data_IF_204886642253
#
_entry.id   IF_204886642253
#
_cell.length_a   1.000
_cell.length_b   1.000
_cell.length_c   1.000
_cell.angle_alpha   90.00
_cell.angle_beta   90.00
_cell.angle_gamma   90.00
#
_symmetry.space_group_name_H-M   'P 1'
#
loop_
_entity.id
_entity.type
_entity.pdbx_description
1 polymer ?
#
# COMPACT_ATOMS: atom_id res chain seq x y z
N UNK A 1 -22.59 11.25 -9.93
CA UNK A 1 -21.21 10.82 -10.00
C UNK A 1 -21.05 9.58 -10.10
N UNK A 2 -20.68 8.41 -10.59
CA UNK A 2 -20.56 6.97 -10.73
C UNK A 2 -19.37 6.60 -8.91
N UNK A 3 -19.64 5.48 -8.75
CA UNK A 3 -18.90 5.17 -7.16
C UNK A 3 -17.68 5.13 -7.57
N UNK A 4 -16.85 4.64 -8.61
CA UNK A 4 -15.36 4.78 -9.16
C UNK A 4 -15.06 5.83 -8.65
N UNK A 5 -15.94 7.31 -9.67
CA UNK A 5 -15.36 8.73 -9.85
C UNK A 5 -14.91 8.85 -8.59
N UNK A 6 -16.00 8.81 -6.63
CA UNK A 6 -15.53 9.33 -6.42
C UNK A 6 -14.85 8.50 -4.90
N UNK A 7 -14.61 7.22 -5.71
CA UNK A 7 -13.16 6.59 -4.94
C UNK A 7 -12.19 6.72 -5.40
N UNK A 8 -11.98 7.76 -6.68
CA UNK A 8 -10.91 8.28 -7.47
C UNK A 8 -10.85 9.86 -6.61
N UNK A 9 -11.27 11.02 -6.51
CA UNK A 9 -11.29 11.57 -6.13
C UNK A 9 -11.09 11.57 -4.19
N UNK A 10 -11.42 10.05 -3.77
CA UNK A 10 -11.01 10.39 -2.37
C UNK A 10 -9.46 10.54 -2.14
N UNK A 11 -9.22 9.04 -3.13
CA UNK A 11 -7.98 8.66 -2.87
C UNK A 11 -6.62 9.91 -3.74
N UNK A 12 -7.41 10.98 -4.43
CA UNK A 12 -6.49 11.65 -4.62
C UNK A 12 -6.42 12.94 -3.23
N UNK A 13 -7.42 13.06 -3.28
CA UNK A 13 -7.44 14.11 -2.38
C UNK A 13 -6.38 13.87 -0.96
N UNK A 14 -6.57 12.47 -0.65
CA UNK A 14 -5.68 12.08 0.34
C UNK A 14 -4.36 11.90 0.66
N UNK A 15 -4.06 11.59 -0.91
CA UNK A 15 -2.35 11.61 -1.88
C UNK A 15 -2.22 13.31 -1.15
N UNK A 16 -2.73 13.85 -1.91
CA UNK A 16 -2.55 15.19 -1.87
C UNK A 16 -2.32 15.92 -0.85
N UNK A 17 -3.42 15.30 0.61
CA UNK A 17 -2.82 15.86 1.66
C UNK A 17 -1.88 15.51 2.47
N UNK A 18 -1.60 14.17 2.00
CA UNK A 18 -0.24 13.18 2.51
C UNK A 18 1.00 14.22 1.97
N UNK A 19 0.77 14.58 0.63
CA UNK A 19 1.94 15.71 0.22
C UNK A 19 2.35 16.84 0.71
N UNK A 20 1.32 17.52 0.79
CA UNK A 20 1.40 18.92 1.24
C UNK A 20 1.72 18.37 2.98
N UNK A 21 1.63 17.80 3.49
CA UNK A 21 2.20 17.35 5.13
C UNK A 21 3.36 17.21 5.26
N UNK A 22 3.63 16.27 4.37
CA UNK A 22 4.78 15.30 4.08
C UNK A 22 6.14 16.86 3.79
N UNK A 23 5.83 17.56 2.68
CA UNK A 23 6.23 18.88 2.27
C UNK A 23 6.50 19.76 3.53
N UNK A 24 5.60 20.12 4.49
CA UNK A 24 5.64 20.82 5.48
C UNK A 24 6.30 20.50 6.17
N UNK A 25 5.87 18.91 7.05
CA UNK A 25 6.64 18.89 7.62
C UNK A 25 8.56 18.31 7.74
N UNK A 26 8.69 17.76 6.63
CA UNK A 26 10.48 17.63 6.55
C UNK A 26 10.68 18.71 5.54
N UNK A 27 10.19 19.27 4.19
CA UNK A 27 10.95 19.94 3.29
C UNK A 27 11.12 21.63 4.35
N UNK A 28 9.89 21.87 4.48
CA UNK A 28 9.93 23.16 4.89
C UNK A 28 10.68 23.32 6.72
N UNK A 29 9.54 22.61 7.58
CA UNK A 29 10.61 22.59 8.61
C UNK A 29 11.65 21.77 8.66
N UNK A 30 12.52 21.13 8.25
CA UNK A 30 13.62 20.44 8.21
C UNK A 30 14.77 21.25 7.47
N UNK A 31 14.84 22.07 6.51
CA UNK A 31 15.49 22.97 5.97
C UNK A 31 16.55 23.51 6.55
N UNK A 32 18.05 23.51 6.63
CA UNK A 32 19.14 23.80 7.31
C UNK A 32 18.96 25.22 6.69
N UNK A 33 18.35 26.20 5.80
CA UNK A 33 18.50 27.21 5.81
C UNK A 33 17.20 27.90 6.40
N UNK A 34 16.09 27.79 6.52
CA UNK A 34 14.80 28.63 7.29
C UNK A 34 14.18 27.39 8.14
N UNK A 35 14.27 25.94 8.57
CA UNK A 35 13.65 25.42 9.42
C UNK A 35 13.89 25.73 10.36
N UNK A 36 14.87 26.36 11.62
CA UNK A 36 15.15 26.87 12.52
C UNK A 36 13.70 27.61 13.13
N UNK A 37 14.27 28.94 11.90
CA UNK A 37 13.37 29.73 12.20
C UNK A 37 11.43 29.60 11.80
N UNK A 38 11.11 29.05 11.19
CA UNK A 38 9.90 28.55 10.94
C UNK A 38 9.28 27.91 12.31
N UNK A 39 10.10 26.76 12.59
CA UNK A 39 9.71 26.01 14.08
C UNK A 39 9.75 26.97 15.14
N UNK A 40 10.75 28.17 15.15
CA UNK A 40 10.65 29.33 16.11
C UNK A 40 9.28 29.90 16.33
N UNK A 41 8.61 30.09 14.90
CA UNK A 41 7.95 31.03 14.65
C UNK A 41 6.54 30.11 14.95
N UNK A 42 6.31 28.71 15.00
CA UNK A 42 5.42 27.82 15.11
C UNK A 42 5.22 27.39 16.38
N UNK A 43 6.07 26.96 16.73
CA UNK A 43 6.43 26.28 18.56
C UNK A 43 5.24 27.04 19.09
N UNK A 44 5.47 28.43 19.46
CA UNK A 44 4.84 29.17 20.32
C UNK A 44 2.96 28.97 19.88
N UNK A 45 3.13 28.91 18.99
CA UNK A 45 1.39 28.95 17.97
C UNK A 45 0.18 27.75 18.60
N UNK A 46 1.07 27.30 18.64
CA UNK A 46 0.07 25.59 19.14
C UNK A 46 0.74 24.87 20.16
N UNK A 47 -0.27 24.36 20.89
CA UNK A 47 0.19 23.42 21.96
C UNK A 47 -0.78 22.19 22.17
N UNK A 48 -0.72 21.41 22.73
CA UNK A 48 -1.01 20.05 23.14
C UNK A 48 -1.02 19.57 21.75
N UNK A 49 -2.63 18.35 21.60
CA UNK A 49 -2.00 17.65 20.49
C UNK A 49 -2.15 18.46 18.67
N UNK A 50 -2.32 19.82 18.78
CA UNK A 50 -1.63 20.08 17.97
C UNK A 50 0.01 20.47 17.43
N UNK A 51 0.44 20.26 18.20
CA UNK A 51 2.03 20.66 18.52
C UNK A 51 2.78 19.37 17.38
N UNK A 52 1.97 18.16 18.16
CA UNK A 52 2.62 16.93 17.43
C UNK A 52 2.42 16.74 16.15
N UNK A 53 1.35 17.51 15.62
CA UNK A 53 0.86 17.42 14.16
C UNK A 53 1.67 18.33 13.71
N UNK A 54 1.62 19.45 13.73
CA UNK A 54 2.07 21.08 12.90
C UNK A 54 4.08 20.39 13.30
N UNK A 55 4.12 20.47 14.33
CA UNK A 55 5.58 20.34 15.19
C UNK A 55 6.02 18.88 14.80
N UNK A 56 6.06 17.77 13.79
CA UNK A 56 6.23 16.89 13.97
C UNK A 56 7.60 16.22 14.17
N UNK A 57 7.76 15.12 15.14
CA UNK A 57 9.20 14.63 15.00
C UNK A 57 9.80 14.06 13.78
N UNK A 58 10.74 14.35 12.91
CA UNK A 58 11.43 13.80 11.74
C UNK A 58 11.47 12.59 11.39
N UNK A 59 11.89 11.99 12.53
CA UNK A 59 12.50 10.50 12.91
C UNK A 59 10.74 9.98 12.77
N UNK A 60 9.84 10.08 13.46
CA UNK A 60 8.78 9.43 13.02
C UNK A 60 8.17 9.30 11.59
N UNK A 61 8.72 10.14 11.06
CA UNK A 61 7.70 10.78 9.69
C UNK A 61 8.61 9.85 8.53
N UNK A 62 9.89 9.70 9.07
CA UNK A 62 10.95 8.88 8.53
C UNK A 62 10.47 7.67 8.63
N UNK A 63 10.07 6.91 9.91
CA UNK A 63 10.16 5.81 10.09
C UNK A 63 8.94 5.12 9.36
N UNK A 64 7.62 5.94 9.83
CA UNK A 64 6.48 5.88 9.08
C UNK A 64 6.42 4.90 7.88
N UNK A 65 6.65 5.35 6.51
CA UNK A 65 6.91 5.09 5.21
C UNK A 65 7.97 3.42 5.27
N UNK A 66 8.79 3.50 5.82
CA UNK A 66 9.88 2.35 6.07
C UNK A 66 8.81 1.27 6.86
N UNK A 67 8.69 1.69 7.96
CA UNK A 67 6.76 0.34 8.74
C UNK A 67 6.35 0.01 8.19
N UNK A 68 5.65 1.02 7.29
CA UNK A 68 4.35 0.40 6.56
C UNK A 68 4.96 -0.52 5.14
N UNK A 69 5.78 -0.02 4.53
CA UNK A 69 6.86 -1.17 3.33
C UNK A 69 6.89 -2.16 4.17
N UNK A 70 7.35 -2.62 5.48
CA UNK A 70 7.61 -3.74 6.12
C UNK A 70 6.61 -4.23 6.32
N UNK A 71 5.43 -3.54 7.16
CA UNK A 71 4.04 -4.45 7.16
C UNK A 71 3.67 -4.65 6.03
N UNK A 72 3.41 -4.11 4.70
CA UNK A 72 2.69 -4.86 3.28
C UNK A 72 3.53 -6.18 3.43
N UNK A 73 4.85 -5.81 3.45
CA UNK A 73 5.81 -7.37 2.98
C UNK A 73 5.15 -8.35 3.67
N UNK A 74 5.07 -8.22 5.48
CA UNK A 74 4.57 -9.23 6.54
C UNK A 74 3.10 -9.79 5.94
N UNK A 75 2.04 -8.33 5.67
CA UNK A 75 0.69 -9.45 5.70
C UNK A 75 0.72 -10.34 4.21
N UNK A 76 1.67 -9.72 3.35
CA UNK A 76 1.81 -10.55 1.78
C UNK A 76 2.10 -12.08 1.84
N UNK A 77 3.30 -12.36 2.88
CA UNK A 77 4.30 -13.39 3.60
C UNK A 77 3.23 -14.29 4.36
N UNK A 78 1.78 -13.64 5.15
CA UNK A 78 1.22 -14.28 6.16
C UNK A 78 0.39 -14.83 5.28
N UNK A 79 0.01 -14.00 4.23
CA UNK A 79 -0.95 -14.66 3.56
C UNK A 79 -0.75 -16.02 2.55
N UNK A 80 0.32 -16.00 2.04
CA UNK A 80 1.24 -16.86 1.77
C UNK A 80 1.24 -18.42 2.48
N UNK A 81 1.49 -17.62 3.38
CA UNK A 81 2.01 -18.85 4.49
C UNK A 81 0.39 -19.38 5.39
N UNK A 82 -0.59 -18.76 5.25
CA UNK A 82 -1.93 -19.12 4.90
C UNK A 82 -2.39 -20.04 4.05
N UNK A 83 -2.31 -19.48 2.83
CA UNK A 83 -2.63 -20.27 1.74
C UNK A 83 -2.12 -22.21 1.66
N UNK A 84 -0.44 -21.65 2.07
CA UNK A 84 0.03 -23.32 1.78
C UNK A 84 -0.29 -24.20 3.29
N UNK A 85 -0.82 -23.55 4.63
CA UNK A 85 -1.41 -24.61 5.34
C UNK A 85 -2.60 -25.42 4.98
N UNK A 86 -3.68 -24.41 4.28
CA UNK A 86 -4.92 -24.67 3.51
C UNK A 86 -4.86 -25.29 2.34
N UNK A 87 -3.64 -25.82 1.38
CA UNK A 87 -3.79 -26.51 0.39
C UNK A 87 -3.61 -28.17 0.57
N UNK A 88 -4.82 -28.65 0.14
CA UNK A 88 -4.07 -30.11 0.86
C UNK A 88 -3.41 -30.75 -0.31
N UNK A 89 -2.64 -31.80 0.23
CA UNK A 89 -1.32 -32.18 -1.10
C UNK A 89 -1.70 -32.51 -2.64
N UNK A 90 -1.72 -32.57 -3.56
CA UNK A 90 -2.13 -32.27 -4.92
C UNK A 90 -2.36 -34.24 -4.59
N UNK A 91 -3.74 -34.45 -5.40
CA UNK A 91 -4.07 -36.00 -5.65
C UNK A 91 -3.01 -36.60 -6.86
N UNK A 92 -2.53 -37.85 -6.42
CA UNK A 92 -1.68 -38.26 -7.72
C UNK A 92 -2.79 -38.46 -9.17
N UNK A 93 -1.95 -37.75 -10.48
CA UNK A 93 -2.78 -37.71 -11.73
C UNK A 93 -3.06 -39.09 -12.35
N UNK A 94 -3.10 -40.09 -11.32
CA UNK A 94 -3.48 -41.54 -12.26
C UNK A 94 -5.21 -41.52 -12.40
N UNK A 95 -6.46 -40.17 -12.46
CA UNK A 95 -7.30 -40.32 -12.26
C UNK A 95 -7.77 -39.48 -13.96
N UNK A 96 -6.90 -38.32 -14.23
CA UNK A 96 -7.07 -37.97 -15.65
C UNK A 96 -6.79 -38.91 -17.04
N UNK A 97 -7.96 -39.70 -16.66
CA UNK A 97 -7.74 -39.94 -18.24
C UNK A 97 -7.70 -39.17 -19.31
N UNK A 98 -6.41 -38.70 -20.02
CA UNK A 98 -6.28 -37.51 -20.90
C UNK A 98 -6.61 -38.11 -22.61
N UNK A 99 -7.37 -39.89 -22.64
CA UNK A 99 -7.78 -40.77 -23.49
C UNK A 99 -9.44 -39.43 -24.19
N UNK A 100 -10.09 -38.91 -23.27
CA UNK A 100 -11.40 -38.17 -24.12
C UNK A 100 -11.35 -37.17 -25.08
N UNK A 101 -10.53 -36.39 -24.98
CA UNK A 101 -10.06 -34.89 -25.45
C UNK A 101 -9.18 -34.71 -26.94
N UNK A 102 -8.70 -35.99 -27.35
CA UNK A 102 -8.03 -36.19 -28.73
C UNK A 102 -9.39 -37.03 -29.67
N UNK A 103 -10.25 -37.83 -29.29
CA UNK A 103 -11.53 -38.17 -30.21
C UNK A 103 -12.29 -37.24 -30.88
N UNK A 104 -12.30 -36.29 -30.32
CA UNK A 104 -13.22 -35.23 -30.81
C UNK A 104 -12.82 -33.90 -32.24
N UNK A 105 -11.15 -34.01 -32.13
CA UNK A 105 -10.98 -33.43 -33.38
C UNK A 105 -10.67 -33.88 -34.69
N UNK A 106 -10.96 -35.17 -34.56
CA UNK A 106 -10.77 -36.39 -36.14
C UNK A 106 -12.13 -36.39 -36.76
N UNK A 107 -13.14 -35.89 -36.27
CA UNK A 107 -14.97 -36.59 -37.02
C UNK A 107 -14.74 -34.95 -37.15
N UNK A 108 -14.53 -34.01 -37.61
CA UNK A 108 -15.36 -32.72 -38.26
C UNK A 108 -14.37 -32.17 -38.97
N UNK A 109 -13.24 -32.86 -40.02
CA UNK A 109 -12.25 -32.67 -41.07
C UNK A 109 -12.87 -33.45 -42.29
N UNK A 110 -13.81 -34.20 -42.44
CA UNK A 110 -14.48 -34.74 -43.14
C UNK A 110 -15.89 -34.88 -43.72
N UNK A 111 -16.14 -33.51 -44.29
CA UNK A 111 -17.64 -33.25 -44.89
C UNK A 111 -17.68 -32.16 -45.39
#
# INVERSE_FOLDING_TARGET
MGKEKILGALIFIFAFLVLIYYTWALVLLQNPWNGADIRAIVDPMVDGLLQDILLPDPMFLIILPIWAAAVLIMIIAMWIGWTMITTPAPEPLEDFDFDEESADEDDDEED
#
